data_IF_447332723482
#
_entry.id   IF_447332723482
#
_cell.length_a   1.000
_cell.length_b   1.000
_cell.length_c   1.000
_cell.angle_alpha   90.00
_cell.angle_beta   90.00
_cell.angle_gamma   90.00
#
_symmetry.space_group_name_H-M   'P 1'
#
loop_
_entity.id
_entity.type
_entity.pdbx_description
1 polymer ?
#
# COMPACT_ATOMS: atom_id res chain seq x y z
N UNK A 1 27.29 -13.19 13.49
CA UNK A 1 26.09 -12.36 13.04
C UNK A 1 25.19 -13.05 12.10
N UNK A 2 24.10 -13.75 12.68
CA UNK A 2 23.59 -14.55 12.04
C UNK A 2 22.68 -14.35 10.42
N UNK A 3 22.91 -14.62 9.39
CA UNK A 3 22.46 -13.64 8.15
C UNK A 3 21.25 -14.56 8.41
N UNK A 4 19.81 -13.56 7.78
CA UNK A 4 18.28 -13.89 7.81
C UNK A 4 18.68 -14.60 6.30
N UNK A 5 18.23 -15.37 6.28
CA UNK A 5 17.67 -16.51 4.95
C UNK A 5 16.50 -15.55 3.89
N UNK A 6 16.20 -15.45 2.74
CA UNK A 6 15.16 -15.00 2.19
C UNK A 6 13.88 -15.41 2.26
N UNK A 7 13.61 -16.91 2.81
CA UNK A 7 12.73 -17.36 3.62
C UNK A 7 12.19 -17.01 4.94
N UNK A 8 13.10 -17.18 5.60
CA UNK A 8 12.67 -16.54 7.32
C UNK A 8 12.78 -15.58 7.08
N UNK A 9 13.31 -13.97 6.03
CA UNK A 9 12.47 -13.00 6.08
C UNK A 9 11.22 -12.49 5.99
N UNK A 10 10.68 -13.81 4.76
CA UNK A 10 9.23 -13.65 4.07
C UNK A 10 8.65 -14.65 5.68
N UNK A 11 9.26 -15.00 5.92
CA UNK A 11 8.07 -15.84 7.17
C UNK A 11 7.64 -14.83 8.29
N UNK A 12 8.93 -14.31 8.56
CA UNK A 12 9.56 -13.32 9.67
C UNK A 12 8.48 -12.34 9.20
N UNK A 13 8.68 -11.87 8.42
CA UNK A 13 7.45 -10.60 7.93
C UNK A 13 5.88 -10.90 8.24
N UNK A 14 5.52 -11.85 7.59
CA UNK A 14 4.41 -12.30 7.27
C UNK A 14 3.70 -12.84 9.28
N UNK A 15 4.37 -13.08 9.56
CA UNK A 15 4.00 -14.17 10.99
C UNK A 15 4.23 -12.31 11.94
N UNK A 16 5.00 -11.45 11.97
CA UNK A 16 5.11 -10.49 12.66
C UNK A 16 3.91 -9.38 12.22
N UNK A 17 4.01 -9.07 10.70
CA UNK A 17 2.60 -7.97 10.23
C UNK A 17 1.34 -8.36 10.49
N UNK A 18 1.22 -9.61 10.12
CA UNK A 18 -0.01 -10.41 10.41
C UNK A 18 -0.49 -11.04 12.23
N UNK A 19 0.39 -11.40 12.61
CA UNK A 19 0.11 -11.72 13.80
C UNK A 19 0.20 -10.06 15.12
N UNK A 20 0.71 -9.13 14.75
CA UNK A 20 0.34 -8.10 15.21
C UNK A 20 -1.22 -7.50 15.29
N UNK A 21 -1.53 -7.36 13.75
CA UNK A 21 -2.60 -7.15 13.34
C UNK A 21 -3.80 -7.93 14.20
N UNK A 22 -3.86 -9.50 13.63
CA UNK A 22 -4.21 -10.77 14.61
C UNK A 22 -4.44 -10.50 16.08
N UNK A 23 -3.52 -10.16 16.86
CA UNK A 23 -3.47 -10.15 18.14
C UNK A 23 -4.43 -9.50 18.45
N UNK A 24 -3.91 -7.81 17.82
CA UNK A 24 -4.98 -6.79 18.54
C UNK A 24 -6.71 -6.92 18.16
N UNK A 25 -6.75 -7.82 16.98
CA UNK A 25 -8.30 -8.46 16.65
C UNK A 25 -8.90 -9.07 17.77
N UNK A 26 -8.16 -9.40 18.60
CA UNK A 26 -8.40 -10.86 19.60
C UNK A 26 -8.82 -9.54 20.44
N UNK A 27 -7.59 -8.64 21.20
CA UNK A 27 -8.01 -8.14 21.93
C UNK A 27 -9.04 -7.15 21.69
N UNK A 28 -9.20 -6.59 20.88
CA UNK A 28 -10.72 -5.76 20.39
C UNK A 28 -11.85 -6.85 20.41
N UNK A 29 -11.32 -7.64 19.92
CA UNK A 29 -12.90 -8.73 20.56
C UNK A 29 -13.39 -8.67 21.80
N UNK A 30 -12.24 -9.35 22.29
CA UNK A 30 -12.62 -9.50 24.05
C UNK A 30 -13.09 -8.41 24.69
N UNK A 31 -12.33 -6.91 24.24
CA UNK A 31 -12.94 -5.45 24.54
C UNK A 31 -14.61 -5.48 24.54
N UNK A 32 -14.86 -5.71 23.09
CA UNK A 32 -16.49 -5.64 22.53
C UNK A 32 -17.35 -6.69 23.00
N UNK A 33 -16.96 -7.80 22.82
CA UNK A 33 -17.69 -9.15 23.84
C UNK A 33 -17.73 -8.50 25.48
N UNK A 34 -16.72 -7.56 26.25
CA UNK A 34 -17.52 -6.90 27.58
C UNK A 34 -18.29 -6.23 27.54
N UNK A 35 -18.77 -5.60 26.37
CA UNK A 35 -19.90 -4.52 26.60
C UNK A 35 -19.06 -2.70 26.25
N UNK A 36 -17.65 -3.07 26.10
CA UNK A 36 -16.88 -1.90 25.29
C UNK A 36 -16.94 -1.05 24.05
N UNK A 37 -17.46 -0.35 23.68
CA UNK A 37 -17.32 0.24 22.37
C UNK A 37 -16.16 0.28 21.87
N UNK A 38 -15.41 0.11 21.46
CA UNK A 38 -14.15 0.30 20.29
C UNK A 38 -14.25 0.30 18.64
N UNK A 39 -13.95 1.22 18.61
CA UNK A 39 -13.97 1.39 16.83
C UNK A 39 -13.39 2.99 16.76
N UNK A 40 -13.18 3.65 15.68
CA UNK A 40 -12.61 5.04 15.05
C UNK A 40 -12.77 6.18 15.98
N UNK A 41 -14.16 5.79 16.70
CA UNK A 41 -14.38 7.16 17.04
C UNK A 41 -13.78 7.32 18.91
N UNK A 42 -13.84 6.04 19.37
CA UNK A 42 -13.07 6.36 20.54
C UNK A 42 -11.71 5.98 20.72
N UNK A 43 -10.94 6.40 22.02
CA UNK A 43 -9.85 6.71 22.14
C UNK A 43 -9.07 4.81 22.54
N UNK A 44 -9.44 4.14 22.80
CA UNK A 44 -9.02 2.84 22.76
C UNK A 44 -9.28 2.07 21.00
N UNK A 45 -10.13 2.42 20.33
CA UNK A 45 -9.70 2.08 19.34
C UNK A 45 -9.05 2.84 18.51
N UNK A 46 -8.59 4.01 18.47
CA UNK A 46 -8.19 4.63 17.97
C UNK A 46 -6.40 3.72 18.16
N UNK A 47 -6.04 3.89 19.10
CA UNK A 47 -5.04 3.24 19.88
C UNK A 47 -4.78 1.96 19.24
N UNK A 48 -6.30 1.41 19.07
CA UNK A 48 -5.70 -0.32 19.02
C UNK A 48 -5.22 -0.57 17.17
N UNK A 49 -5.97 0.58 16.43
CA UNK A 49 -6.19 1.34 15.18
C UNK A 49 -4.61 1.55 14.91
N UNK A 50 -4.00 2.54 15.63
CA UNK A 50 -2.55 2.90 14.98
C UNK A 50 -1.24 2.00 15.47
N UNK A 51 -1.84 0.77 16.21
CA UNK A 51 -0.95 -0.06 17.13
C UNK A 51 -1.22 -1.46 16.13
N UNK A 52 -2.20 -1.68 15.70
CA UNK A 52 -2.46 -2.42 14.46
C UNK A 52 -2.52 -2.12 13.07
N UNK A 53 -2.25 -0.94 12.51
CA UNK A 53 -1.98 -0.31 11.51
C UNK A 53 -0.17 0.10 11.11
N UNK A 54 0.30 0.16 11.92
CA UNK A 54 1.67 0.24 12.17
C UNK A 54 2.64 -0.92 11.64
N UNK A 55 1.67 -2.08 11.81
CA UNK A 55 2.53 -3.45 11.66
C UNK A 55 3.72 -3.69 10.56
N UNK A 56 2.97 -3.30 9.25
CA UNK A 56 3.34 -3.49 8.03
C UNK A 56 4.72 -2.83 8.27
N UNK A 57 4.78 -1.23 8.82
CA UNK A 57 5.71 -0.65 8.80
C UNK A 57 6.92 -0.90 9.48
N UNK A 58 6.14 -1.32 10.77
CA UNK A 58 7.43 -2.53 11.99
C UNK A 58 8.09 -3.35 11.55
N UNK A 59 7.57 -4.68 10.58
CA UNK A 59 8.21 -5.14 10.33
C UNK A 59 8.96 -5.47 9.41
N UNK A 60 8.53 -4.27 8.12
CA UNK A 60 8.84 -3.78 7.20
C UNK A 60 10.44 -3.29 7.22
N UNK A 61 10.45 -2.59 8.32
CA UNK A 61 11.34 -1.93 9.10
C UNK A 61 12.60 -3.18 9.52
N UNK A 62 12.01 -3.79 10.60
CA UNK A 62 12.93 -4.74 11.35
C UNK A 62 13.80 -5.85 9.86
N UNK A 63 12.85 -6.07 8.97
CA UNK A 63 13.30 -7.05 7.71
C UNK A 63 14.20 -6.15 6.76
N UNK A 64 14.20 -4.72 6.34
CA UNK A 64 14.94 -3.93 6.05
C UNK A 64 16.68 -3.78 6.63
N UNK A 65 16.21 -3.71 8.03
CA UNK A 65 17.52 -3.75 8.88
C UNK A 65 18.47 -5.15 8.43
N UNK A 66 17.18 -6.24 9.14
CA UNK A 66 18.16 -7.79 9.25
C UNK A 66 18.31 -8.50 7.93
N UNK A 67 17.82 -8.19 7.07
CA UNK A 67 17.70 -8.84 5.76
C UNK A 67 18.62 -7.78 4.70
N UNK A 68 18.16 -6.89 4.51
CA UNK A 68 18.79 -6.13 3.04
C UNK A 68 19.91 -4.84 3.53
N UNK A 69 19.74 -5.09 5.42
CA UNK A 69 20.95 -4.18 5.42
C UNK A 69 21.39 -2.40 5.84
N UNK A 70 19.65 -1.84 6.01
CA UNK A 70 19.91 -0.55 5.83
C UNK A 70 19.40 -0.35 7.42
N UNK A 71 20.09 0.77 7.47
CA UNK A 71 20.00 1.60 8.87
C UNK A 71 18.50 1.93 8.58
N UNK A 72 17.92 2.69 9.36
CA UNK A 72 16.73 3.26 10.14
C UNK A 72 16.78 5.18 9.54
N UNK A 73 18.45 5.49 9.25
CA UNK A 73 18.72 6.91 8.64
C UNK A 73 18.20 6.57 7.17
N UNK A 74 19.10 5.28 6.94
CA UNK A 74 18.47 4.92 5.05
C UNK A 74 16.78 5.12 4.88
N UNK A 75 16.19 4.10 5.79
CA UNK A 75 15.00 4.45 5.45
C UNK A 75 14.22 5.43 5.37
N UNK A 76 14.16 6.06 6.76
CA UNK A 76 13.79 7.63 6.93
C UNK A 76 14.18 8.61 5.49
N UNK A 77 15.49 8.48 5.12
CA UNK A 77 15.70 9.36 3.78
C UNK A 77 15.09 9.17 3.01
N UNK A 78 15.08 7.33 2.29
CA UNK A 78 14.06 6.79 1.56
C UNK A 78 13.09 7.32 1.31
N UNK A 79 12.24 7.51 2.71
CA UNK A 79 10.72 7.65 2.92
C UNK A 79 10.51 9.54 2.48
N UNK A 80 11.48 10.35 2.86
CA UNK A 80 11.22 11.64 2.63
C UNK A 80 12.16 11.93 1.55
N UNK A 81 12.59 11.04 0.44
CA UNK A 81 13.24 11.43 -0.89
C UNK A 81 12.42 11.94 -2.02
N UNK A 82 11.83 13.28 -1.86
CA UNK A 82 10.68 14.13 -2.12
C UNK A 82 11.87 14.25 -3.94
N UNK A 83 13.15 14.71 -3.62
CA UNK A 83 13.94 15.32 -4.88
C UNK A 83 13.59 13.62 -5.86
N UNK A 84 12.77 13.21 -6.73
CA UNK A 84 12.50 12.76 -7.74
C UNK A 84 13.22 13.20 -9.13
N UNK A 85 13.13 12.25 -9.93
CA UNK A 85 12.99 12.65 -11.45
C UNK A 85 11.30 13.33 -11.92
N UNK A 86 11.34 14.35 -12.77
CA UNK A 86 9.96 14.89 -13.26
C UNK A 86 9.16 13.21 -13.65
N UNK A 87 9.90 13.01 -14.71
CA UNK A 87 9.59 11.17 -15.49
C UNK A 87 9.18 10.65 -14.33
N UNK A 88 8.74 10.81 -12.96
CA UNK A 88 8.56 9.84 -11.78
C UNK A 88 6.99 10.37 -11.63
N UNK A 89 7.01 11.45 -11.47
CA UNK A 89 5.89 12.40 -10.78
C UNK A 89 4.91 12.67 -12.05
N UNK A 90 5.25 11.96 -13.54
CA UNK A 90 4.63 12.05 -14.43
C UNK A 90 3.39 10.45 -14.85
N UNK A 91 4.79 9.60 -14.32
CA UNK A 91 3.68 8.20 -13.83
C UNK A 91 2.96 7.82 -12.97
N UNK A 92 2.94 8.74 -12.09
CA UNK A 92 1.68 8.98 -10.62
C UNK A 92 0.73 9.68 -11.06
N UNK A 93 0.86 11.03 -11.82
CA UNK A 93 0.13 11.26 -12.24
C UNK A 93 -0.91 10.42 -13.58
N UNK A 94 -0.06 10.44 -14.13
CA UNK A 94 -0.73 9.31 -15.56
C UNK A 94 -1.78 7.71 -14.63
N UNK A 95 -1.09 7.47 -13.31
CA UNK A 95 -1.77 6.15 -12.72
C UNK A 95 -3.17 6.87 -12.19
N UNK A 96 -2.65 8.19 -11.44
CA UNK A 96 -3.61 8.36 -11.07
C UNK A 96 -5.52 9.34 -11.52
N UNK A 97 -4.94 9.69 -12.86
CA UNK A 97 -5.75 9.98 -13.66
C UNK A 97 -6.56 8.84 -14.63
N UNK A 98 -5.80 7.85 -14.40
CA UNK A 98 -6.87 6.43 -15.23
C UNK A 98 -7.62 6.30 -14.19
N UNK A 99 -6.95 5.95 -13.05
CA UNK A 99 -7.89 5.56 -11.03
C UNK A 99 -9.08 6.44 -11.36
N UNK A 100 -9.13 7.53 -11.49
CA UNK A 100 -10.01 8.42 -11.28
C UNK A 100 -10.76 8.92 -12.13
N UNK A 101 -10.34 8.76 -13.37
CA UNK A 101 -11.16 9.05 -14.76
C UNK A 101 -12.61 9.15 -14.86
N UNK A 102 -13.05 7.84 -14.81
CA UNK A 102 -14.49 7.68 -14.07
C UNK A 102 -15.66 8.50 -13.42
N UNK A 103 -14.66 9.63 -12.60
CA UNK A 103 -15.74 10.26 -12.08
C UNK A 103 -16.06 11.88 -13.09
N UNK A 104 -15.30 11.67 -14.08
CA UNK A 104 -15.81 12.88 -15.10
C UNK A 104 -16.83 12.33 -15.63
N UNK A 105 -17.41 10.98 -15.65
CA UNK A 105 -18.66 10.51 -16.34
C UNK A 105 -19.90 10.05 -14.99
N UNK A 106 -20.26 11.37 -14.86
CA UNK A 106 -21.50 11.67 -13.20
C UNK A 106 -21.21 11.65 -12.23
N UNK A 107 -19.76 11.67 -11.92
CA UNK A 107 -18.78 11.86 -10.55
C UNK A 107 -18.63 13.06 -9.85
N UNK A 108 -18.40 13.78 -8.74
CA UNK A 108 -17.53 14.82 -8.40
C UNK A 108 -16.79 15.07 -7.79
N UNK A 109 -16.20 15.82 -7.38
CA UNK A 109 -15.26 16.04 -6.41
C UNK A 109 -16.14 16.73 -4.99
N UNK A 110 -15.68 16.21 -4.19
CA UNK A 110 -16.89 16.79 -2.67
C UNK A 110 -15.64 17.14 -1.73
N UNK A 111 -15.53 18.79 -1.82
CA UNK A 111 -14.99 19.60 -1.03
C UNK A 111 -15.44 20.26 0.42
N UNK A 112 -14.84 19.96 1.63
CA UNK A 112 -15.94 20.99 2.44
C UNK A 112 -15.25 22.16 2.85
N UNK A 113 -13.67 22.11 2.39
CA UNK A 113 -12.73 23.04 2.65
C UNK A 113 -11.50 23.47 1.72
N UNK A 114 -11.10 24.12 0.97
CA UNK A 114 -9.58 24.04 -0.05
C UNK A 114 -8.58 23.64 0.79
N UNK A 115 -8.18 23.11 2.24
CA UNK A 115 -7.39 23.07 2.66
C UNK A 115 -7.73 21.21 3.14
N UNK A 116 -9.11 20.65 3.20
CA UNK A 116 -8.70 19.70 3.31
C UNK A 116 -8.22 18.29 2.75
N UNK A 117 -7.94 18.41 0.96
CA UNK A 117 -7.04 17.40 0.54
C UNK A 117 -5.39 17.47 1.22
N UNK A 118 -5.03 19.10 1.51
CA UNK A 118 -3.90 19.03 2.48
C UNK A 118 -3.85 18.32 3.34
N UNK A 119 -4.80 17.87 4.35
CA UNK A 119 -5.43 17.55 5.95
C UNK A 119 -5.09 16.02 5.30
N UNK A 120 -5.90 15.59 4.56
CA UNK A 120 -6.43 14.30 3.96
C UNK A 120 -5.15 13.71 3.87
N UNK A 121 -3.75 14.40 2.88
CA UNK A 121 -2.71 14.04 2.31
C UNK A 121 -1.73 13.67 3.58
N UNK A 122 -1.52 14.66 4.59
CA UNK A 122 -0.58 14.51 5.55
C UNK A 122 -1.04 13.05 6.53
N UNK A 123 -2.28 13.17 6.83
CA UNK A 123 -3.38 11.97 7.30
C UNK A 123 -2.99 10.73 6.99
N UNK A 124 -3.18 10.68 5.45
CA UNK A 124 -2.77 9.48 4.58
C UNK A 124 -1.05 9.10 4.45
N UNK A 125 -0.54 10.18 4.79
CA UNK A 125 1.15 9.44 4.50
C UNK A 125 1.49 8.86 5.91
N UNK A 126 0.92 9.19 7.12
CA UNK A 126 0.75 8.70 8.33
C UNK A 126 -0.02 7.31 8.50
N UNK A 127 -0.92 7.31 8.11
CA UNK A 127 -1.98 6.01 8.14
C UNK A 127 -2.09 4.90 7.00
N UNK A 128 -1.28 5.66 5.64
CA UNK A 128 -1.27 4.41 4.88
C UNK A 128 0.07 4.26 3.65
N UNK A 129 0.57 5.87 3.86
CA UNK A 129 1.82 5.55 2.85
C UNK A 129 2.83 5.16 3.62
N UNK A 130 3.01 5.00 5.14
CA UNK A 130 3.58 4.27 6.02
C UNK A 130 3.77 2.84 5.53
N UNK A 131 2.65 2.14 5.44
CA UNK A 131 3.11 1.07 4.79
C UNK A 131 3.78 0.57 3.57
N UNK A 132 4.07 1.17 3.15
CA UNK A 132 4.64 1.17 1.70
C UNK A 132 6.60 0.84 2.10
N UNK A 133 6.71 0.98 3.57
CA UNK A 133 7.55 0.25 3.82
C UNK A 133 8.21 -0.98 3.81
N UNK A 134 6.73 -1.71 4.54
CA UNK A 134 6.81 -3.13 4.65
C UNK A 134 6.48 -3.75 2.97
N UNK A 135 5.62 -2.82 2.42
CA UNK A 135 4.82 -3.59 1.04
C UNK A 135 5.90 -3.50 0.06
N UNK A 136 6.55 -2.28 -0.41
CA UNK A 136 6.77 -1.68 -1.67
C UNK A 136 8.24 -1.89 -1.30
N UNK A 137 8.86 -1.94 0.22
CA UNK A 137 10.22 -1.45 -0.33
C UNK A 137 10.92 -2.95 0.43
N UNK A 138 9.95 -3.70 1.18
CA UNK A 138 10.43 -5.01 1.42
C UNK A 138 10.08 -6.07 1.21
N UNK A 139 8.59 -5.87 1.13
CA UNK A 139 8.17 -7.79 1.21
C UNK A 139 7.85 -7.78 -0.15
N UNK A 140 7.47 -6.90 -1.14
CA UNK A 140 7.22 -7.68 -2.75
C UNK A 140 8.71 -7.84 -3.59
N UNK A 141 9.43 -6.53 -3.22
CA UNK A 141 11.19 -7.21 -3.68
C UNK A 141 11.76 -8.04 -3.07
N UNK A 142 11.40 -8.53 -2.32
CA UNK A 142 12.23 -10.29 -1.78
C UNK A 142 11.52 -11.31 -2.40
N UNK A 143 10.07 -11.14 -2.50
CA UNK A 143 9.36 -11.91 -3.12
C UNK A 143 9.85 -12.39 -4.95
N UNK A 144 10.15 -11.11 -5.02
CA UNK A 144 10.33 -11.06 -6.66
C UNK A 144 12.06 -11.14 -6.72
N UNK A 145 12.69 -12.16 -5.85
CA UNK A 145 14.07 -12.30 -6.36
C UNK A 145 13.89 -13.87 -6.22
N UNK A 146 12.44 -14.43 -6.45
CA UNK A 146 12.34 -16.00 -6.76
C UNK A 146 11.45 -15.87 -7.78
N UNK A 147 10.55 -15.09 -8.11
CA UNK A 147 9.20 -14.90 -8.00
C UNK A 147 8.64 -13.78 -9.62
N UNK A 148 8.36 -14.08 -10.83
CA UNK A 148 8.10 -13.26 -11.62
C UNK A 148 7.55 -11.99 -10.60
N UNK A 149 6.78 -10.79 -12.08
CA UNK A 149 6.43 -9.40 -11.33
C UNK A 149 4.79 -9.98 -10.96
N UNK A 150 4.05 -10.60 -11.68
CA UNK A 150 2.74 -11.07 -11.36
C UNK A 150 2.32 -12.24 -10.35
N UNK A 151 2.83 -12.81 -10.18
CA UNK A 151 3.06 -14.06 -8.80
C UNK A 151 3.44 -13.02 -7.73
N UNK A 152 5.05 -11.95 -7.54
CA UNK A 152 4.89 -11.55 -6.24
C UNK A 152 3.44 -10.32 -5.65
N UNK A 153 3.15 -9.92 -7.14
CA UNK A 153 1.92 -8.40 -7.01
C UNK A 153 0.71 -9.47 -6.74
N UNK A 154 0.35 -10.71 -7.16
CA UNK A 154 -0.59 -11.11 -6.09
C UNK A 154 -0.65 -11.50 -4.85
N UNK A 155 0.50 -12.46 -4.51
CA UNK A 155 1.06 -12.99 -3.17
C UNK A 155 0.83 -11.65 -2.49
N UNK A 156 1.52 -10.34 -2.45
CA UNK A 156 1.47 -9.10 -2.24
C UNK A 156 -0.35 -8.52 -1.98
N UNK A 157 -0.79 -8.57 -3.35
CA UNK A 157 -2.27 -8.67 -2.85
C UNK A 157 -2.86 -9.17 -2.07
N UNK A 158 -2.80 -10.58 -1.69
CA UNK A 158 -4.03 -11.31 -1.15
C UNK A 158 -3.47 -11.13 1.10
N UNK A 159 -2.02 -11.04 0.87
CA UNK A 159 -1.67 -10.82 2.39
C UNK A 159 -2.05 -9.20 2.56
N UNK A 160 -1.93 -8.68 1.89
CA UNK A 160 -2.55 -6.89 2.00
C UNK A 160 -3.90 -7.15 2.34
N UNK A 161 -4.88 -7.75 1.57
CA UNK A 161 -6.17 -7.91 1.66
C UNK A 161 -6.40 -8.81 2.96
N UNK A 162 -6.14 -9.56 3.61
CA UNK A 162 -6.36 -10.44 4.89
C UNK A 162 -5.73 -9.32 6.22
N UNK A 163 -5.11 -8.11 5.64
CA UNK A 163 -4.31 -7.58 6.58
C UNK A 163 -5.46 -6.65 6.85
N UNK A 164 -6.32 -5.98 5.63
CA UNK A 164 -7.09 -5.04 5.44
C UNK A 164 -8.02 -4.99 6.11
N UNK A 165 -9.15 -6.53 6.23
CA UNK A 165 -10.10 -6.67 6.50
C UNK A 165 -9.73 -6.83 8.02
N UNK A 166 -8.64 -7.61 8.84
CA UNK A 166 -8.65 -7.36 9.59
C UNK A 166 -8.38 -5.88 10.67
N UNK A 167 -7.56 -4.72 9.64
CA UNK A 167 -7.77 -3.38 9.72
C UNK A 167 -9.27 -2.77 10.06
N UNK A 168 -10.01 -2.84 9.28
CA UNK A 168 -11.64 -3.01 9.19
C UNK A 168 -12.33 -3.52 10.29
N UNK A 169 -12.15 -4.81 10.34
CA UNK A 169 -12.56 -5.05 12.10
C UNK A 169 -12.49 -4.48 13.13
N UNK A 170 -11.16 -3.67 13.58
CA UNK A 170 -10.45 -2.75 14.37
C UNK A 170 -10.79 -1.52 14.12
N UNK A 171 -11.20 -1.04 13.16
CA UNK A 171 -11.91 0.53 13.18
C UNK A 171 -13.13 0.09 13.14
N UNK A 172 -14.15 -1.16 12.97
CA UNK A 172 -15.58 -1.16 13.34
C UNK A 172 -16.40 -0.82 11.91
N UNK A 173 -15.44 -0.74 10.56
CA UNK A 173 -16.07 -0.28 9.70
C UNK A 173 -16.57 -1.33 8.45
N UNK A 174 -16.03 -2.71 9.18
CA UNK A 174 -15.52 -3.84 8.54
C UNK A 174 -17.17 -4.58 8.05
N UNK A 175 -18.67 -3.78 8.51
CA UNK A 175 -19.84 -4.51 7.80
C UNK A 175 -20.06 -3.36 6.66
N UNK A 176 -19.68 -2.13 6.75
CA UNK A 176 -19.66 -1.22 5.70
C UNK A 176 -18.90 -1.30 3.98
N UNK A 177 -18.16 -2.60 4.45
CA UNK A 177 -17.03 -2.76 2.86
C UNK A 177 -17.53 -3.53 1.98
N UNK A 178 -17.65 -2.45 0.44
CA UNK A 178 -18.30 -3.34 -0.29
C UNK A 178 -17.37 -4.14 -0.84
N UNK A 179 -16.85 -5.41 -0.87
CA UNK A 179 -15.52 -6.51 -0.59
C UNK A 179 -14.91 -6.14 -1.71
N UNK A 180 -16.23 -6.36 -2.71
CA UNK A 180 -15.73 -6.71 -4.02
C UNK A 180 -15.20 -5.68 -5.18
N UNK A 181 -15.44 -4.24 -4.74
CA UNK A 181 -15.07 -3.14 -5.24
C UNK A 181 -13.55 -2.53 -4.41
N UNK A 182 -14.06 -3.34 -3.20
CA UNK A 182 -12.88 -3.24 -2.45
C UNK A 182 -11.56 -3.78 -2.83
N UNK A 183 -11.61 -4.91 -3.00
CA UNK A 183 -10.49 -6.26 -3.41
C UNK A 183 -10.57 -5.66 -4.65
N UNK A 184 -10.88 -5.31 -5.42
CA UNK A 184 -10.46 -4.85 -7.16
C UNK A 184 -9.93 -3.95 -6.66
N UNK A 185 -10.47 -2.79 -6.16
CA UNK A 185 -9.54 -1.50 -5.68
C UNK A 185 -7.78 -1.79 -5.31
N UNK A 186 -8.13 -2.44 -4.52
CA UNK A 186 -6.45 -2.96 -4.03
C UNK A 186 -5.94 -3.52 -5.20
N UNK A 187 -5.95 -4.66 -5.41
CA UNK A 187 -5.42 -5.33 -6.70
C UNK A 187 -4.93 -4.09 -7.38
N UNK A 188 -5.68 -3.36 -8.00
CA UNK A 188 -5.20 -2.40 -8.75
C UNK A 188 -4.15 -1.66 -8.56
N UNK A 189 -4.28 -1.57 -7.33
CA UNK A 189 -3.39 -0.44 -5.96
C UNK A 189 -1.81 -1.23 -5.78
N UNK A 190 -2.14 -2.28 -5.65
CA UNK A 190 -1.03 -3.48 -5.75
C UNK A 190 -0.20 -3.06 -7.09
N UNK A 191 -0.74 -3.29 -8.36
CA UNK A 191 -0.20 -2.83 -10.10
C UNK A 191 0.15 -1.91 -10.25
N UNK A 192 -0.10 -0.41 -9.37
CA UNK A 192 0.16 0.58 -9.38
C UNK A 192 1.51 0.91 -8.85
N UNK A 193 1.64 0.38 -7.56
CA UNK A 193 2.81 0.64 -6.60
C UNK A 193 4.26 -0.13 -6.55
N UNK A 194 3.37 -1.31 -7.46
CA UNK A 194 4.32 -2.28 -7.92
C UNK A 194 5.66 -1.64 -8.85
N UNK A 195 4.69 -1.67 -10.08
CA UNK A 195 5.24 -0.66 -11.19
C UNK A 195 5.64 0.91 -10.82
N UNK A 196 5.60 1.26 -10.38
CA UNK A 196 5.87 2.94 -9.95
C UNK A 196 7.21 2.14 -9.26
N UNK A 197 7.39 1.31 -8.32
CA UNK A 197 8.31 0.53 -7.33
C UNK A 197 9.42 0.30 -8.73
N UNK A 198 9.34 -0.50 -9.01
CA UNK A 198 10.11 -1.23 -10.44
C UNK A 198 10.94 -0.17 -10.97
N UNK A 199 10.04 1.09 -11.59
CA UNK A 199 10.52 2.09 -12.29
C UNK A 199 11.28 2.90 -12.06
N UNK A 200 11.16 3.38 -10.63
CA UNK A 200 11.75 4.50 -10.17
C UNK A 200 12.55 3.91 -9.19
N UNK A 201 12.56 2.84 -8.54
CA UNK A 201 13.28 2.66 -7.17
C UNK A 201 13.34 3.35 -5.97
N UNK A 202 12.00 4.23 -6.03
CA UNK A 202 12.03 5.17 -4.94
C UNK A 202 10.30 4.72 -4.06
N UNK A 203 11.07 4.47 -2.92
CA UNK A 203 9.78 4.73 -1.53
C UNK A 203 9.17 5.65 -1.40
N UNK A 204 9.48 7.31 -1.74
CA UNK A 204 8.69 8.06 -1.45
C UNK A 204 7.54 8.51 -3.08
N UNK A 205 7.95 7.83 -3.96
CA UNK A 205 6.91 7.97 -5.28
C UNK A 205 5.75 6.54 -4.81
N UNK A 206 5.77 5.60 -3.94
CA UNK A 206 5.17 4.53 -3.30
C UNK A 206 4.78 5.16 -2.29
N UNK A 207 4.35 5.83 -1.51
CA UNK A 207 4.30 6.93 -0.13
C UNK A 207 3.91 7.65 -0.82
N UNK A 208 4.07 8.52 -1.40
CA UNK A 208 2.68 9.92 -1.99
C UNK A 208 1.62 9.24 -2.58
N UNK A 209 1.82 7.91 -4.06
CA UNK A 209 1.09 8.02 -4.44
C UNK A 209 -0.04 6.90 -3.24
N UNK A 210 0.41 6.39 -2.70
CA UNK A 210 -0.78 4.98 -1.93
C UNK A 210 -1.71 6.34 -0.82
N UNK A 211 -0.90 7.79 -0.54
CA UNK A 211 -1.68 8.41 -0.32
C UNK A 211 -2.11 9.43 -0.87
N UNK A 212 -2.39 9.85 -2.06
CA UNK A 212 -3.18 10.16 -2.85
C UNK A 212 -3.82 9.47 -3.78
N UNK A 213 -4.23 8.16 -3.77
CA UNK A 213 -5.30 7.33 -4.05
C UNK A 213 -5.96 7.53 -2.79
N UNK A 214 -5.42 7.45 -1.38
CA UNK A 214 -6.26 7.42 -0.25
C UNK A 214 -6.97 8.87 -0.02
N UNK A 215 -6.46 9.61 -0.61
CA UNK A 215 -7.12 11.56 -0.90
C UNK A 215 -8.55 11.08 -1.85
N UNK A 216 -7.85 11.04 -2.76
CA UNK A 216 -8.94 10.97 -4.24
C UNK A 216 -10.31 10.22 -3.47
N UNK A 217 -9.68 8.70 -3.10
CA UNK A 217 -11.22 7.74 -2.50
C UNK A 217 -11.90 8.35 -1.45
N UNK A 218 -11.17 9.43 -0.65
CA UNK A 218 -12.67 10.04 0.62
C UNK A 218 -12.74 10.99 -0.49
N UNK A 219 -12.58 11.89 -1.31
CA UNK A 219 -12.94 13.09 -1.88
C UNK A 219 -13.71 13.18 -2.92
N UNK A 220 -13.93 11.42 -3.64
CA UNK A 220 -14.50 11.45 -5.12
C UNK A 220 -15.92 10.89 -4.34
N UNK A 221 -17.11 10.69 -5.16
CA UNK A 221 -18.68 10.43 -5.09
C UNK A 221 -19.19 10.45 -6.44
N UNK A 222 -19.78 9.36 -6.50
CA UNK A 222 -20.06 8.37 -8.02
C UNK A 222 -19.38 8.14 -8.90
N UNK A 223 -19.37 8.54 -9.93
CA UNK A 223 -18.76 8.07 -11.29
C UNK A 223 -19.13 6.61 -12.05
N UNK A 224 -19.26 6.54 -13.67
CA UNK A 224 -19.69 5.04 -13.55
C UNK A 224 -18.30 4.19 -13.68
N UNK A 225 -19.23 3.09 -12.83
CA UNK A 225 -18.63 1.92 -12.51
C UNK A 225 -18.15 1.05 -13.51
N UNK A 226 -18.69 1.29 -14.74
CA UNK A 226 -18.22 0.41 -15.78
C UNK A 226 -16.90 0.94 -16.32
N UNK A 227 -17.25 2.54 -16.72
CA UNK A 227 -15.50 2.99 -16.67
C UNK A 227 -14.46 2.62 -15.99
N UNK A 228 -15.22 2.67 -14.71
CA UNK A 228 -14.12 2.44 -13.52
C UNK A 228 -13.18 1.15 -13.98
N UNK A 229 -14.40 0.16 -13.88
CA UNK A 229 -13.27 -1.19 -14.22
C UNK A 229 -12.75 -1.43 -14.86
N UNK A 230 -12.87 -0.85 -16.65
CA UNK A 230 -11.92 -0.81 -17.90
C UNK A 230 -10.95 -0.02 -17.58
N UNK A 231 -11.06 1.24 -16.49
CA UNK A 231 -9.57 2.00 -16.53
C UNK A 231 -8.81 1.09 -15.36
N UNK A 232 -9.02 0.18 -14.80
CA UNK A 232 -8.58 -0.68 -13.47
C UNK A 232 -7.62 -1.72 -14.30
N UNK A 233 -8.38 -2.83 -15.35
CA UNK A 233 -7.94 -3.03 -16.48
C UNK A 233 -6.77 -2.53 -17.38
N UNK A 234 -7.38 -2.14 -17.65
CA UNK A 234 -5.96 -0.77 -18.43
C UNK A 234 -4.46 -0.76 -17.73
N UNK A 235 -4.81 0.18 -16.26
CA UNK A 235 -3.99 -0.11 -15.51
C UNK A 235 -3.07 -1.47 -14.95
N UNK A 236 -3.88 -2.75 -14.40
CA UNK A 236 -3.11 -3.98 -14.38
C UNK A 236 -2.40 -4.39 -15.80
N UNK A 237 -2.85 -4.10 -16.60
CA UNK A 237 -2.33 -4.45 -18.08
C UNK A 237 -0.74 -3.41 -18.50
N UNK A 238 -1.17 -2.14 -17.73
CA UNK A 238 -0.23 -1.00 -18.49
C UNK A 238 0.84 -1.35 -17.17
N UNK A 239 0.69 -1.26 -15.81
CA UNK A 239 1.53 -1.86 -14.84
C UNK A 239 2.27 -3.03 -14.82
N UNK A 240 2.08 -4.41 -15.42
CA UNK A 240 2.72 -5.35 -16.06
C UNK A 240 3.69 -5.40 -17.30
N UNK A 241 3.25 -4.02 -18.42
CA UNK A 241 3.94 -4.61 -19.28
C UNK A 241 5.38 -3.26 -18.92
N UNK A 242 4.68 -2.09 -18.37
CA UNK A 242 5.88 -1.34 -17.45
C UNK A 242 6.55 -1.98 -17.29
N UNK A 243 6.53 -2.95 -15.90
CA UNK A 243 7.66 -3.77 -15.21
C UNK A 243 7.80 -5.12 -16.15
N UNK A 244 7.68 -5.91 -16.95
CA UNK A 244 8.04 -6.49 -17.34
C UNK A 244 9.33 -5.60 -18.63
N UNK A 245 8.83 -4.70 -18.99
CA UNK A 245 9.83 -4.07 -20.20
C UNK A 245 11.47 -3.07 -18.65
N UNK A 246 10.94 -2.43 -17.65
CA UNK A 246 11.96 -2.74 -17.26
C UNK A 246 12.81 -3.45 -16.70
N UNK A 247 12.57 -4.75 -16.35
CA UNK A 247 13.41 -5.88 -15.88
C UNK A 247 14.24 -6.50 -17.20
N UNK A 248 13.54 -6.38 -18.28
CA UNK A 248 14.31 -6.98 -19.45
C UNK A 248 15.92 -5.65 -19.48
N UNK A 249 14.99 -4.48 -19.39
CA UNK A 249 16.01 -3.86 -19.67
C UNK A 249 17.32 -3.65 -18.60
N UNK A 250 16.88 -3.98 -17.36
CA UNK A 250 18.38 -4.35 -16.16
C UNK A 250 18.87 -5.62 -16.43
N UNK A 251 18.13 -7.01 -16.95
CA UNK A 251 19.14 -7.74 -17.46
C UNK A 251 19.96 -6.95 -18.46
N UNK A 252 19.41 -6.71 -19.83
CA UNK A 252 20.49 -6.50 -20.86
C UNK A 252 21.74 -5.58 -20.04
N UNK A 253 21.51 -4.68 -19.45
CA UNK A 253 22.44 -3.63 -18.46
C UNK A 253 23.59 -4.84 -17.89
N UNK A 254 22.61 -5.89 -17.32
CA UNK A 254 24.18 -6.60 -16.54
C UNK A 254 24.89 -7.37 -17.25
N UNK A 255 24.43 -7.91 -18.68
CA UNK A 255 25.07 -8.47 -19.72
C UNK A 255 25.91 -8.29 -20.60
N UNK A 256 25.97 -6.76 -20.41
CA UNK A 256 27.03 -5.73 -21.41
C UNK A 256 28.19 -5.11 -19.92
N UNK A 257 28.51 -5.47 -19.22
CA UNK A 257 29.22 -5.14 -18.26
C UNK A 257 30.30 -6.59 -17.62
#
# INVERSE_FOLDING_TARGET
MIFLSRNKAIALYLIGTLGQIWMICIIVFILRSSGMIVDYTTLVGMVAIGIGGVSSALWGTIIAEKYKKYSIKKILKDFFAVKQKFCSYLFVLLFLLLDFCYVVFNGKLVLSAWYIPLVLFFKAIIFGGIEEVGWRYVFQPVLQERHNYITSTIITFAVWGIWHFSYFYIEGTLPQVQVFGFLFGLLTNCFILSALFIKTNSLWICVMTHSLINVFSQLVVGGNQNVSYACKIIIIVMGTVLSIRERNKKATDVSVL
#
